data_IF_658652690493
#
_entry.id   IF_658652690493
#
_cell.length_a   1.000
_cell.length_b   1.000
_cell.length_c   1.000
_cell.angle_alpha   90.00
_cell.angle_beta   90.00
_cell.angle_gamma   90.00
#
_symmetry.space_group_name_H-M   'P 1'
#
loop_
_entity.id
_entity.type
_entity.pdbx_description
1 polymer ?
#
# COMPACT_ATOMS: atom_id res chain seq x y z
N UNK A 1 11.58 2.46 13.39
CA UNK A 1 11.42 3.54 11.95
C UNK A 1 9.86 3.59 12.24
N UNK A 2 9.56 5.15 11.93
CA UNK A 2 8.05 5.14 11.94
C UNK A 2 7.74 4.74 10.33
N UNK A 3 6.65 3.96 10.05
CA UNK A 3 5.88 3.41 9.46
C UNK A 3 5.24 4.62 8.40
N UNK A 4 5.40 4.64 6.77
CA UNK A 4 5.14 5.70 6.20
C UNK A 4 3.94 5.23 5.93
N UNK A 5 3.04 5.64 6.53
CA UNK A 5 1.72 5.49 6.11
C UNK A 5 1.10 6.68 4.76
N UNK A 6 0.42 5.87 4.09
CA UNK A 6 0.03 6.45 2.81
C UNK A 6 -1.33 6.95 3.13
N UNK A 7 -2.28 6.58 3.53
CA UNK A 7 -3.68 6.47 3.59
C UNK A 7 -4.15 5.44 4.96
N UNK A 8 -5.58 5.66 5.33
CA UNK A 8 -6.19 4.81 6.28
C UNK A 8 -7.81 4.95 6.23
N UNK A 9 -8.18 4.08 5.74
CA UNK A 9 -9.63 4.07 5.58
C UNK A 9 -10.35 2.78 5.66
N UNK A 10 -11.59 2.88 6.64
CA UNK A 10 -12.33 1.65 6.89
C UNK A 10 -11.47 0.47 7.79
N UNK A 11 -10.60 1.22 8.93
CA UNK A 11 -9.71 0.53 9.52
C UNK A 11 -8.77 -0.43 8.86
N UNK A 12 -8.44 0.26 8.00
CA UNK A 12 -7.32 -0.22 7.54
C UNK A 12 -6.04 0.49 6.97
N UNK A 13 -4.76 0.54 7.20
CA UNK A 13 -3.45 0.95 6.90
C UNK A 13 -2.57 0.77 6.02
N UNK A 14 -2.26 1.98 4.83
CA UNK A 14 -1.85 1.29 3.72
C UNK A 14 -0.48 2.26 3.91
N UNK A 15 0.55 1.18 3.64
CA UNK A 15 2.09 1.89 4.35
C UNK A 15 2.99 1.30 3.34
N UNK A 16 4.18 1.79 3.13
CA UNK A 16 5.05 1.61 2.26
C UNK A 16 6.66 1.67 3.25
N UNK A 17 7.03 0.88 3.29
CA UNK A 17 8.87 1.17 3.88
C UNK A 17 10.06 1.85 2.98
N UNK A 18 10.71 2.61 3.73
CA UNK A 18 11.77 2.87 2.71
C UNK A 18 12.64 1.93 1.87
N UNK A 19 13.21 0.93 3.08
CA UNK A 19 13.70 -0.06 2.67
C UNK A 19 13.14 -1.20 1.76
N UNK A 20 11.98 -1.13 1.59
CA UNK A 20 11.27 -2.66 0.49
C UNK A 20 12.11 -2.68 -0.44
N UNK A 21 11.90 -3.59 -0.91
CA UNK A 21 12.27 -4.18 -2.01
C UNK A 21 11.58 -4.78 -3.40
N UNK A 22 11.81 -4.63 -4.43
CA UNK A 22 11.27 -4.75 -5.49
C UNK A 22 10.71 -5.98 -5.74
N UNK A 23 9.92 -6.47 -5.95
CA UNK A 23 8.74 -5.30 -6.99
C UNK A 23 8.49 -4.95 -6.19
N UNK A 24 8.08 -3.25 -7.15
CA UNK A 24 7.28 -2.31 -6.65
C UNK A 24 5.74 -2.86 -5.40
N UNK A 25 5.32 -2.59 -4.14
CA UNK A 25 4.60 -3.15 -3.63
C UNK A 25 4.01 -2.00 -2.06
N UNK A 26 3.05 -2.33 -1.69
CA UNK A 26 2.81 -1.68 -0.75
C UNK A 26 2.50 -2.69 0.53
N UNK A 27 2.50 -2.26 1.21
CA UNK A 27 1.56 -2.90 2.30
C UNK A 27 0.19 -2.59 3.29
N UNK A 28 -0.86 -3.27 3.33
CA UNK A 28 -1.90 -3.05 3.95
C UNK A 28 -2.17 -3.93 5.32
N UNK A 29 -2.70 -3.01 6.48
CA UNK A 29 -2.33 -3.48 7.57
C UNK A 29 -4.21 -3.37 8.19
N UNK A 30 -4.58 -4.65 8.76
CA UNK A 30 -6.00 -4.74 9.20
C UNK A 30 -6.00 -5.43 9.91
N UNK A 31 -5.87 -4.67 11.63
CA UNK A 31 -6.06 -5.75 12.72
C UNK A 31 -4.64 -6.40 13.03
N UNK A 32 -4.79 -7.54 13.32
CA UNK A 32 -3.56 -8.52 13.44
C UNK A 32 -3.35 -9.20 12.07
N UNK A 33 -3.78 -8.35 10.86
CA UNK A 33 -3.71 -9.28 9.34
C UNK A 33 -3.13 -8.16 8.66
N UNK A 34 -1.98 -8.93 7.55
CA UNK A 34 -1.45 -7.92 6.68
C UNK A 34 -0.75 -8.77 5.38
N UNK A 35 -1.25 -7.79 4.54
CA UNK A 35 -1.07 -7.93 3.53
C UNK A 35 -0.08 -7.37 2.74
N UNK A 36 0.90 -7.86 1.67
CA UNK A 36 1.63 -7.01 0.70
C UNK A 36 0.69 -6.94 -0.98
N UNK A 37 0.97 -6.11 -1.39
CA UNK A 37 0.19 -5.97 -2.79
C UNK A 37 1.28 -5.61 -3.87
N UNK A 38 1.10 -6.45 -4.76
CA UNK A 38 2.08 -5.76 -6.15
C UNK A 38 1.30 -4.55 -6.71
N UNK A 39 1.82 -2.83 -6.85
CA UNK A 39 1.19 -1.98 -7.26
C UNK A 39 0.64 -2.24 -8.93
N UNK A 40 1.56 -2.99 -10.29
CA UNK A 40 1.42 -3.46 -11.02
C UNK A 40 1.71 -4.34 -11.86
N UNK A 41 1.46 -5.48 -12.35
CA UNK A 41 0.41 -5.56 -12.31
C UNK A 41 -0.63 -6.04 -10.51
N UNK A 42 -1.79 -4.90 -10.51
CA UNK A 42 -2.06 -5.03 -9.36
C UNK A 42 -2.68 -6.27 -8.98
N UNK A 43 -2.23 -6.91 -7.78
CA UNK A 43 -2.66 -8.06 -6.78
C UNK A 43 -2.26 -8.07 -5.59
N UNK A 44 -2.35 -9.16 -4.79
CA UNK A 44 -1.72 -9.57 -3.49
C UNK A 44 -0.63 -10.48 -3.61
N UNK A 45 0.33 -9.58 -3.69
CA UNK A 45 1.84 -10.63 -2.93
C UNK A 45 2.37 -11.28 -2.19
N UNK A 46 1.84 -11.17 -1.63
CA UNK A 46 2.39 -12.22 -0.24
C UNK A 46 0.92 -12.08 1.15
N UNK A 47 1.13 -12.30 2.47
CA UNK A 47 0.42 -12.15 3.32
C UNK A 47 -1.45 -12.52 2.86
N UNK A 48 -2.62 -12.13 3.56
CA UNK A 48 -3.81 -12.24 3.62
C UNK A 48 -4.44 -11.34 4.10
N UNK A 49 -5.65 -10.57 3.90
CA UNK A 49 -6.94 -10.30 4.69
C UNK A 49 -8.35 -11.35 4.61
N UNK A 50 -8.97 -10.41 5.08
CA UNK A 50 -10.42 -10.84 4.94
C UNK A 50 -11.02 -10.35 3.88
N UNK A 51 -11.61 -10.91 3.45
CA UNK A 51 -12.38 -10.95 1.82
C UNK A 51 -12.74 -9.50 1.61
N UNK A 52 -13.67 -8.98 3.26
CA UNK A 52 -14.24 -7.63 2.56
C UNK A 52 -13.28 -6.14 2.77
N UNK A 53 -11.79 -6.70 3.64
CA UNK A 53 -10.86 -5.50 3.58
C UNK A 53 -10.07 -6.10 2.35
N UNK A 54 -9.70 -7.37 1.70
CA UNK A 54 -9.28 -7.55 0.34
C UNK A 54 -9.66 -6.61 -0.66
N UNK A 55 -11.26 -6.79 -0.78
CA UNK A 55 -11.92 -5.99 -1.59
C UNK A 55 -11.65 -4.33 -1.54
N UNK A 56 -11.51 -3.95 -0.48
CA UNK A 56 -11.96 -2.48 -0.09
C UNK A 56 -10.12 -2.71 -0.66
N UNK A 57 -9.02 -3.09 -0.27
CA UNK A 57 -8.33 -2.13 -0.95
C UNK A 57 -7.60 -2.28 -2.35
N UNK A 58 -8.38 -3.44 -2.96
CA UNK A 58 -8.27 -3.94 -4.46
C UNK A 58 -9.07 -2.51 -5.24
N UNK A 59 -10.24 -2.09 -4.61
CA UNK A 59 -10.70 -0.85 -5.08
C UNK A 59 -10.09 0.19 -4.88
N UNK A 60 -9.76 0.79 -3.82
CA UNK A 60 -8.74 1.95 -3.30
C UNK A 60 -7.56 2.04 -4.57
N UNK A 61 -6.88 0.98 -4.47
CA UNK A 61 -5.26 0.67 -5.38
C UNK A 61 -5.93 0.82 -6.67
N UNK A 62 -7.23 0.12 -7.04
CA UNK A 62 -7.20 0.40 -8.31
C UNK A 62 -7.15 1.67 -9.03
N UNK A 63 -7.89 2.96 -8.28
CA UNK A 63 -8.12 4.18 -8.45
C UNK A 63 -6.86 5.21 -8.23
N UNK A 64 -5.82 4.40 -7.45
CA UNK A 64 -4.42 4.87 -6.81
C UNK A 64 -3.29 4.58 -7.47
N UNK A 65 -3.78 3.51 -8.30
CA UNK A 65 -1.92 3.24 -8.84
C UNK A 65 -1.29 4.14 -9.42
N UNK A 66 -1.06 5.05 -9.82
CA UNK A 66 -0.51 5.81 -10.46
C UNK A 66 0.14 6.90 -9.03
N UNK A 67 -0.43 7.28 -8.09
CA UNK A 67 0.14 7.10 -7.15
C UNK A 67 1.09 6.56 -6.33
N UNK A 68 0.30 5.44 -6.45
CA UNK A 68 1.38 4.52 -5.48
C UNK A 68 2.68 3.94 -6.33
N UNK A 69 2.65 3.86 -7.76
CA UNK A 69 3.88 4.31 -8.63
C UNK A 69 4.74 5.32 -8.16
N UNK A 70 4.01 6.55 -8.09
CA UNK A 70 4.75 7.86 -7.75
C UNK A 70 5.66 7.26 -6.50
N UNK A 71 4.87 6.99 -5.45
CA UNK A 71 5.24 6.96 -3.86
C UNK A 71 6.47 5.93 -4.13
N UNK A 72 6.44 4.53 -4.89
CA UNK A 72 7.60 4.16 -4.89
C UNK A 72 8.85 4.66 -5.12
N UNK A 73 8.57 5.56 -6.40
CA UNK A 73 9.63 6.37 -7.18
C UNK A 73 10.63 7.18 -5.80
N UNK A 74 9.35 7.73 -5.13
CA UNK A 74 10.08 8.81 -4.09
C UNK A 74 10.77 8.17 -2.95
N UNK A 75 10.46 6.66 -2.46
CA UNK A 75 11.05 6.31 -1.65
C UNK A 75 12.29 6.17 -2.24
N UNK A 76 12.34 5.22 -3.46
CA UNK A 76 14.53 5.22 -3.91
C UNK A 76 15.03 6.40 -3.86
N UNK A 77 14.30 7.72 -3.95
CA UNK A 77 15.17 8.65 -4.12
C UNK A 77 15.09 9.91 -2.79
N UNK A 78 15.12 8.82 -1.51
CA UNK A 78 14.45 9.54 -0.46
C UNK A 78 13.97 10.41 -0.04
N UNK A 79 12.83 10.59 -1.00
CA UNK A 79 11.77 11.78 -0.49
C UNK A 79 10.82 11.44 -0.03
N UNK A 80 10.33 12.34 0.72
CA UNK A 80 8.84 12.49 1.68
C UNK A 80 7.75 11.56 0.94
N UNK A 81 6.86 10.69 1.42
CA UNK A 81 5.72 10.06 1.17
C UNK A 81 4.60 10.82 0.90
N UNK A 82 4.10 10.74 -0.36
CA UNK A 82 2.71 11.64 -0.33
C UNK A 82 1.76 11.17 0.48
N UNK A 83 0.57 11.13 1.12
CA UNK A 83 -0.23 11.49 1.43
C UNK A 83 -1.17 10.74 0.15
N UNK A 84 -1.92 9.76 0.40
CA UNK A 84 -2.99 9.71 -1.17
C UNK A 84 -4.38 9.36 -0.35
N UNK A 85 -5.34 9.98 -1.05
CA UNK A 85 -6.74 10.21 -0.80
C UNK A 85 -7.30 8.48 -0.08
N UNK A 86 -8.41 8.40 0.76
CA UNK A 86 -8.64 7.22 1.22
C UNK A 86 -9.62 6.94 0.37
N UNK A 87 -10.15 5.88 0.40
CA UNK A 87 -11.78 5.51 -0.31
C UNK A 87 -12.93 6.29 0.18
#
# INVERSE_FOLDING_TARGET
MPMPELSRFFGIVIAMYYDDHLPPHFHAIYGSEKAEFCIDPLGILKGRLPPRALALVMEWAALHQVELMEAWERRTSGQSLPRIEPL
#
